data_IF_827108509947
#
_entry.id   IF_827108509947
#
_cell.length_a   1.000
_cell.length_b   1.000
_cell.length_c   1.000
_cell.angle_alpha   90.00
_cell.angle_beta   90.00
_cell.angle_gamma   90.00
#
_symmetry.space_group_name_H-M   'P 1'
#
loop_
_entity.id
_entity.type
_entity.pdbx_description
1 polymer ?
#
# COMPACT_ATOMS: atom_id res chain seq x y z
N UNK A 1 -16.60 20.39 10.01
CA UNK A 1 -16.60 19.19 10.74
C UNK A 1 -15.11 19.39 11.55
N UNK A 2 -15.28 19.84 12.81
CA UNK A 2 -14.31 19.54 13.10
C UNK A 2 -13.73 18.77 13.89
N UNK A 3 -13.70 16.98 13.82
CA UNK A 3 -13.38 16.50 14.51
C UNK A 3 -12.40 16.08 15.35
N UNK A 4 -11.86 17.16 16.37
CA UNK A 4 -10.82 17.36 17.24
C UNK A 4 -11.82 16.57 18.47
N UNK A 5 -12.10 15.83 18.80
CA UNK A 5 -12.56 14.89 19.58
C UNK A 5 -10.85 14.72 20.70
N UNK A 6 -10.70 15.30 21.65
CA UNK A 6 -9.55 15.20 22.51
C UNK A 6 -9.40 12.94 22.70
N UNK A 7 -8.25 12.84 22.34
CA UNK A 7 -7.87 11.45 22.06
C UNK A 7 -7.83 11.02 23.78
N UNK A 8 -8.03 10.28 24.22
CA UNK A 8 -8.35 9.74 25.54
C UNK A 8 -6.90 9.83 26.08
N UNK A 9 -6.62 10.60 27.16
CA UNK A 9 -5.40 10.73 27.78
C UNK A 9 -4.67 9.68 28.30
N UNK A 10 -5.60 8.58 28.50
CA UNK A 10 -4.51 6.78 29.03
C UNK A 10 -3.92 6.70 27.64
N UNK A 11 -4.17 7.23 26.03
CA UNK A 11 -3.27 6.58 25.54
C UNK A 11 -1.77 6.85 25.20
N UNK A 12 -1.16 8.17 25.95
CA UNK A 12 -0.21 9.15 26.30
C UNK A 12 0.63 8.26 27.13
N UNK A 13 0.03 8.01 28.27
CA UNK A 13 0.82 6.49 29.16
C UNK A 13 1.05 5.35 29.50
N UNK A 14 0.15 4.93 27.92
CA UNK A 14 1.21 3.31 27.94
C UNK A 14 2.05 3.15 26.91
N UNK A 15 2.61 2.36 27.08
CA UNK A 15 3.55 1.71 26.30
C UNK A 15 3.38 1.41 25.08
N UNK A 16 3.77 1.79 23.99
CA UNK A 16 3.49 1.06 22.45
C UNK A 16 4.30 -0.12 22.21
N UNK A 17 2.94 -0.90 22.34
CA UNK A 17 3.65 -2.77 22.28
C UNK A 17 3.45 -2.63 20.68
N UNK A 18 4.61 -1.96 19.83
CA UNK A 18 4.34 -2.84 18.56
C UNK A 18 4.47 -3.88 17.58
N UNK A 19 5.30 -4.27 18.42
CA UNK A 19 6.19 -5.79 18.12
C UNK A 19 4.68 -6.84 18.52
N UNK A 20 4.04 -6.73 19.47
CA UNK A 20 2.79 -7.63 19.77
C UNK A 20 2.08 -7.04 18.57
N UNK A 21 1.63 -6.12 17.98
CA UNK A 21 0.74 -5.66 17.11
C UNK A 21 1.60 -6.50 16.38
N UNK A 22 2.65 -6.44 15.46
CA UNK A 22 2.60 -6.83 14.18
C UNK A 22 2.78 -8.12 14.01
N UNK A 23 3.40 -8.81 14.99
CA UNK A 23 3.49 -10.21 15.56
C UNK A 23 1.95 -11.40 15.29
N UNK A 24 0.87 -10.36 15.55
CA UNK A 24 -0.32 -10.79 15.78
C UNK A 24 -1.02 -10.66 14.28
N UNK A 25 -0.42 -9.54 13.45
CA UNK A 25 -1.16 -9.48 12.07
C UNK A 25 -0.50 -10.52 10.99
N UNK A 26 0.99 -10.71 11.54
CA UNK A 26 1.86 -12.13 10.61
C UNK A 26 0.73 -12.90 10.86
N UNK A 27 0.69 -13.49 11.92
CA UNK A 27 0.29 -14.98 12.69
C UNK A 27 -0.75 -15.20 12.39
N UNK A 28 -2.07 -13.93 12.48
CA UNK A 28 -3.48 -13.99 12.86
C UNK A 28 -4.23 -13.90 11.42
N UNK A 29 -3.75 -13.26 10.67
CA UNK A 29 -4.28 -12.46 8.92
C UNK A 29 -3.45 -12.86 8.13
N UNK A 30 -2.49 -13.86 8.44
CA UNK A 30 -1.06 -14.25 7.11
C UNK A 30 -0.39 -13.14 6.30
N UNK A 31 -0.72 -11.73 6.95
CA UNK A 31 -0.21 -10.65 6.45
C UNK A 31 1.07 -10.57 5.92
N UNK A 32 1.70 -10.44 4.43
CA UNK A 32 3.10 -10.63 4.14
C UNK A 32 3.39 -9.55 3.33
N UNK A 33 2.25 -8.01 3.02
CA UNK A 33 2.49 -6.98 2.41
C UNK A 33 1.86 -5.84 3.43
N UNK A 34 2.94 -4.95 3.74
CA UNK A 34 2.63 -3.81 4.45
C UNK A 34 2.66 -2.30 4.25
N UNK A 35 1.82 -1.55 4.22
CA UNK A 35 2.01 -0.24 3.69
C UNK A 35 2.25 0.89 4.84
N UNK A 36 3.55 1.32 4.77
CA UNK A 36 3.64 2.37 5.80
C UNK A 36 3.00 3.54 5.33
N UNK A 37 2.52 4.37 6.28
CA UNK A 37 1.82 5.60 6.03
C UNK A 37 2.69 6.89 6.42
N UNK A 38 3.50 7.73 6.54
CA UNK A 38 4.45 8.01 7.45
C UNK A 38 5.40 9.19 6.57
N UNK A 39 5.55 10.51 6.88
CA UNK A 39 6.33 11.87 5.74
C UNK A 39 7.76 10.95 5.52
N UNK A 40 8.12 10.19 6.39
CA UNK A 40 9.19 9.36 6.10
C UNK A 40 9.12 7.68 6.42
N UNK A 41 9.66 7.21 5.79
CA UNK A 41 9.90 5.30 6.54
C UNK A 41 10.70 5.33 8.08
N UNK A 42 10.29 5.05 8.83
CA UNK A 42 10.78 4.75 10.47
C UNK A 42 10.55 3.46 10.61
N UNK A 43 9.27 2.82 10.33
CA UNK A 43 8.78 1.39 10.66
C UNK A 43 9.53 0.60 9.94
N UNK A 44 9.64 0.82 8.80
CA UNK A 44 10.39 -0.38 7.73
C UNK A 44 10.84 -1.45 8.06
N UNK A 45 12.12 -0.93 9.02
CA UNK A 45 13.18 -1.73 9.23
C UNK A 45 12.46 -2.75 10.43
N UNK A 46 12.16 -2.23 11.62
CA UNK A 46 11.44 -2.87 12.71
C UNK A 46 10.30 -3.77 12.18
N UNK A 47 9.50 -3.68 11.67
CA UNK A 47 8.80 -4.47 10.30
C UNK A 47 9.12 -5.68 9.93
N UNK A 48 10.83 -5.18 8.89
CA UNK A 48 11.32 -6.54 9.11
C UNK A 48 11.88 -7.62 9.85
N UNK A 49 12.49 -6.79 10.82
CA UNK A 49 13.06 -7.98 12.31
C UNK A 49 11.83 -8.30 12.95
N UNK A 50 10.62 -8.27 13.05
CA UNK A 50 9.74 -8.44 13.66
C UNK A 50 8.98 -9.63 12.45
N UNK A 51 9.16 -9.67 11.56
CA UNK A 51 8.42 -10.66 10.38
C UNK A 51 9.81 -11.57 10.49
N UNK A 52 10.96 -11.60 10.57
CA UNK A 52 11.58 -12.37 10.66
C UNK A 52 11.92 -13.18 11.83
N UNK A 53 11.85 -12.39 13.00
CA UNK A 53 11.22 -13.29 14.43
C UNK A 53 10.21 -14.37 14.22
N UNK A 54 9.04 -13.47 13.59
CA UNK A 54 7.45 -13.96 13.52
C UNK A 54 6.97 -15.40 12.64
N UNK A 55 7.90 -15.12 11.28
CA UNK A 55 7.35 -15.60 10.28
C UNK A 55 8.34 -17.68 10.18
N UNK A 56 8.01 -18.83 10.34
CA UNK A 56 8.82 -19.44 10.36
C UNK A 56 8.93 -20.01 8.79
N UNK A 57 8.32 -19.52 7.74
CA UNK A 57 8.37 -19.82 5.96
C UNK A 57 9.50 -19.43 5.39
N UNK A 58 10.31 -18.83 5.91
CA UNK A 58 11.22 -17.92 5.07
C UNK A 58 11.56 -16.80 4.52
N UNK A 59 9.71 -16.40 4.29
CA UNK A 59 9.33 -15.78 3.17
C UNK A 59 9.68 -14.38 3.34
N UNK A 60 9.92 -13.38 2.47
CA UNK A 60 10.44 -11.74 2.56
C UNK A 60 9.16 -11.09 2.79
N UNK A 61 8.87 -9.96 3.26
CA UNK A 61 7.46 -9.23 3.70
C UNK A 61 8.08 -8.00 2.00
N UNK A 62 6.21 -7.64 1.74
CA UNK A 62 6.67 -6.86 0.17
C UNK A 62 6.21 -5.52 1.97
N UNK A 63 7.36 -4.36 1.89
CA UNK A 63 7.23 -2.98 2.49
C UNK A 63 6.74 -2.11 1.49
N UNK A 64 5.68 -1.53 1.45
CA UNK A 64 5.42 -0.35 0.41
C UNK A 64 6.08 0.90 1.46
N UNK A 65 6.10 2.24 0.89
CA UNK A 65 6.39 3.45 1.64
C UNK A 65 5.69 4.46 0.72
N UNK A 66 4.95 4.52 1.34
CA UNK A 66 3.68 5.93 0.78
C UNK A 66 4.68 7.16 0.56
N UNK A 67 5.40 7.54 1.57
CA UNK A 67 6.18 8.97 1.39
C UNK A 67 7.72 8.46 1.74
N UNK A 68 8.90 9.33 1.33
CA UNK A 68 9.69 9.52 1.80
C UNK A 68 10.32 11.05 1.80
N UNK A 69 10.73 11.51 2.59
CA UNK A 69 11.75 12.85 2.64
C UNK A 69 12.60 13.07 1.35
N UNK A 70 12.40 14.40 1.10
CA UNK A 70 13.32 14.70 0.04
C UNK A 70 12.76 13.73 -1.40
N UNK A 71 11.57 13.30 -1.29
CA UNK A 71 11.47 12.71 -2.47
C UNK A 71 10.05 13.36 -2.79
N UNK A 72 9.96 13.06 -4.57
CA UNK A 72 8.42 13.96 -4.31
C UNK A 72 7.65 13.26 -4.31
N UNK A 73 6.35 13.72 -3.62
CA UNK A 73 5.30 12.91 -2.83
C UNK A 73 4.01 12.11 -3.81
N UNK A 74 3.72 12.83 -4.66
CA UNK A 74 3.07 12.06 -6.05
C UNK A 74 3.70 10.98 -6.67
N UNK A 75 4.79 10.62 -7.08
CA UNK A 75 5.75 10.17 -7.30
C UNK A 75 5.71 8.82 -7.09
N UNK A 76 6.87 9.33 -5.42
CA UNK A 76 6.85 8.53 -4.72
C UNK A 76 5.33 7.22 -4.23
N UNK A 77 4.05 8.49 -3.90
CA UNK A 77 2.86 7.71 -3.68
C UNK A 77 2.26 6.38 -5.11
N UNK A 78 2.29 6.82 -6.09
CA UNK A 78 1.88 6.36 -7.17
C UNK A 78 2.77 5.32 -8.06
N UNK A 79 4.07 5.57 -7.47
CA UNK A 79 5.22 4.43 -7.76
C UNK A 79 4.57 3.27 -6.91
N UNK A 80 4.49 3.68 -5.82
CA UNK A 80 4.00 2.38 -4.04
C UNK A 80 3.19 2.12 -4.78
N UNK A 81 1.99 3.16 -5.34
CA UNK A 81 0.83 1.83 -5.66
C UNK A 81 0.72 1.24 -6.79
N UNK A 82 1.79 1.83 -8.16
CA UNK A 82 1.79 0.96 -9.00
C UNK A 82 2.65 -0.56 -8.44
N UNK A 83 3.09 -0.74 -7.70
CA UNK A 83 3.70 -1.95 -6.76
C UNK A 83 2.96 -2.79 -6.50
N UNK A 84 1.77 -1.96 -5.89
CA UNK A 84 0.66 -2.98 -5.29
C UNK A 84 -0.59 -3.22 -6.31
N UNK A 85 -0.42 -3.05 -7.70
CA UNK A 85 -1.68 -2.81 -8.76
C UNK A 85 -1.28 -4.51 -9.53
N UNK A 86 -0.35 -5.26 -9.16
CA UNK A 86 -0.64 -6.58 -9.72
C UNK A 86 -2.24 -7.34 -9.31
N UNK A 87 -2.53 -6.58 -8.13
CA UNK A 87 -3.97 -7.43 -8.29
C UNK A 87 -5.11 -5.72 -8.48
N UNK A 88 -5.86 -6.76 -9.51
CA UNK A 88 -7.16 -5.57 -10.20
C UNK A 88 -7.93 -4.84 -9.35
N UNK A 89 -8.04 -4.99 -7.64
CA UNK A 89 -8.88 -4.21 -7.40
C UNK A 89 -8.72 -2.89 -6.90
N UNK A 90 -7.13 -2.51 -7.33
CA UNK A 90 -6.73 -1.54 -6.50
C UNK A 90 -7.14 -0.40 -7.83
N UNK A 91 -7.26 -0.41 -9.00
CA UNK A 91 -7.21 0.62 -9.93
C UNK A 91 -8.97 0.93 -9.67
N UNK A 92 -9.86 -0.09 -9.46
CA UNK A 92 -11.28 0.24 -9.50
C UNK A 92 -11.75 1.33 -8.27
N UNK A 93 -10.90 1.02 -7.10
CA UNK A 93 -11.04 2.30 -5.68
C UNK A 93 -10.40 3.45 -6.24
N UNK A 94 -9.35 3.65 -7.04
CA UNK A 94 -8.22 4.57 -7.11
C UNK A 94 -9.53 5.63 -8.20
N UNK A 95 -9.99 4.79 -9.22
CA UNK A 95 -11.17 5.76 -9.95
C UNK A 95 -12.52 6.19 -9.33
N UNK A 96 -12.77 5.78 -8.36
CA UNK A 96 -14.03 5.53 -7.59
C UNK A 96 -13.52 6.79 -6.74
N UNK A 97 -12.74 6.81 -5.98
CA UNK A 97 -12.55 7.68 -4.99
C UNK A 97 -12.38 9.11 -5.30
N UNK A 98 -11.78 9.41 -6.90
CA UNK A 98 -11.31 11.03 -7.36
C UNK A 98 -12.27 11.30 -7.78
N UNK A 99 -13.95 10.89 -7.77
CA UNK A 99 -14.62 11.46 -8.46
C UNK A 99 -14.54 11.57 -9.92
N UNK A 100 -13.98 11.14 -10.60
CA UNK A 100 -13.90 11.09 -12.28
C UNK A 100 -15.27 10.67 -12.75
N UNK A 101 -16.12 11.92 -12.63
CA UNK A 101 -17.70 11.10 -12.98
C UNK A 101 -17.57 10.67 -14.42
N UNK A 102 -18.06 9.13 -14.44
CA UNK A 102 -18.25 8.76 -15.71
C UNK A 102 -18.42 9.51 -16.76
N UNK A 103 -17.17 10.53 -17.65
CA UNK A 103 -17.34 11.16 -18.69
C UNK A 103 -18.61 10.96 -19.78
N UNK A 104 -19.32 12.23 -20.59
CA UNK A 104 -20.64 11.43 -20.96
C UNK A 104 -19.99 10.62 -22.25
N UNK A 105 -19.08 10.50 -22.49
CA UNK A 105 -18.68 9.92 -23.76
C UNK A 105 -17.38 8.80 -23.44
N UNK A 106 -17.94 7.45 -24.11
CA UNK A 106 -16.84 6.57 -23.41
C UNK A 106 -15.85 6.49 -24.91
N UNK A 107 -15.54 7.20 -26.18
CA UNK A 107 -15.05 7.24 -27.21
C UNK A 107 -13.62 8.35 -27.09
N UNK A 108 -13.44 9.12 -25.69
CA UNK A 108 -12.70 9.67 -25.56
C UNK A 108 -11.67 9.33 -24.44
N UNK A 109 -11.85 8.12 -23.99
CA UNK A 109 -10.96 7.52 -23.13
C UNK A 109 -10.31 5.95 -23.71
N UNK A 110 -10.37 5.86 -24.73
CA UNK A 110 -9.24 4.99 -25.60
C UNK A 110 -8.21 5.21 -26.39
N UNK A 111 -7.70 5.69 -25.33
CA UNK A 111 -6.51 5.85 -26.02
C UNK A 111 -6.19 4.69 -26.41
N UNK A 112 -5.81 4.36 -28.10
CA UNK A 112 -5.08 3.18 -28.96
C UNK A 112 -4.22 2.91 -28.17
N UNK A 113 -4.57 2.00 -27.10
CA UNK A 113 -3.15 1.39 -26.96
C UNK A 113 -2.78 0.31 -27.96
N UNK A 114 -2.11 -0.19 -27.87
CA UNK A 114 -0.95 -0.98 -29.01
C UNK A 114 -1.63 -2.10 -28.64
N UNK A 115 -2.18 -3.07 -29.32
CA UNK A 115 -2.26 -4.35 -29.50
C UNK A 115 -1.70 -5.14 -28.68
N UNK A 116 -2.12 -5.75 -27.85
CA UNK A 116 -1.11 -7.13 -27.46
C UNK A 116 -0.24 -8.03 -28.58
N UNK A 117 0.71 -7.86 -28.36
CA UNK A 117 1.87 -8.62 -29.25
C UNK A 117 1.97 -9.86 -29.00
N UNK A 118 1.17 -10.36 -29.68
CA UNK A 118 1.54 -11.98 -30.00
C UNK A 118 2.57 -12.65 -30.04
N UNK A 119 3.35 -13.35 -29.18
CA UNK A 119 4.37 -14.17 -29.43
C UNK A 119 4.17 -15.56 -29.97
N UNK A 120 3.75 -15.65 -31.53
CA UNK A 120 3.78 -16.79 -32.34
C UNK A 120 4.66 -17.54 -32.21
N UNK A 121 4.96 -18.47 -31.86
CA UNK A 121 6.29 -19.64 -32.25
C UNK A 121 5.26 -20.54 -33.17
N UNK A 122 6.17 -20.50 -34.01
CA UNK A 122 5.61 -20.82 -35.72
C UNK A 122 6.08 -22.94 -35.04
N UNK A 123 4.69 -23.59 -35.81
CA UNK A 123 4.71 -24.91 -35.36
C UNK A 123 5.90 -26.02 -36.32
#
# INVERSE_FOLDING_TARGET
MNDNKPVDSQMYEKTVRFYDAITAIIKDEAANVFLEISPHPVLAKSIRECYELTNQQQSSPLILLALKRKEDEQITLLTRLAQFTTSSQVWQQYCHTRQILPMKNHAEYCDNFPSYKFHLNPC
#
